data_IF_375106027022
#
_entry.id   IF_375106027022
#
_cell.length_a   1.000
_cell.length_b   1.000
_cell.length_c   1.000
_cell.angle_alpha   90.00
_cell.angle_beta   90.00
_cell.angle_gamma   90.00
#
_symmetry.space_group_name_H-M   'P 1'
#
loop_
_entity.id
_entity.type
_entity.pdbx_description
1 polymer ?
#
# COMPACT_ATOMS: atom_id res chain seq x y z
N UNK A 1 -26.96 -14.86 1.99
CA UNK A 1 -27.22 -15.64 2.29
C UNK A 1 -26.97 -16.72 1.07
N UNK A 2 -25.92 -17.83 1.33
CA UNK A 2 -24.96 -19.32 0.64
C UNK A 2 -26.32 -19.75 -0.51
N UNK A 3 -25.87 -20.19 -0.98
CA UNK A 3 -26.65 -20.59 -2.27
C UNK A 3 -26.98 -22.55 -1.98
N UNK A 4 -28.31 -22.86 -1.52
CA UNK A 4 -28.62 -24.08 -1.52
C UNK A 4 -27.56 -25.37 -1.80
N UNK A 5 -26.90 -25.18 -2.87
CA UNK A 5 -25.72 -26.21 -3.25
C UNK A 5 -24.71 -26.05 -1.94
N UNK A 6 -24.08 -25.02 -1.79
CA UNK A 6 -23.10 -24.81 -0.77
C UNK A 6 -23.39 -24.79 0.87
N UNK A 7 -25.16 -24.88 0.97
CA UNK A 7 -25.68 -25.19 2.05
C UNK A 7 -25.39 -26.85 2.43
N UNK A 8 -25.38 -27.53 1.33
CA UNK A 8 -25.58 -29.14 1.21
C UNK A 8 -24.30 -29.75 1.17
N UNK A 9 -22.92 -28.91 1.09
CA UNK A 9 -22.03 -29.13 0.73
C UNK A 9 -21.03 -29.44 2.09
N UNK A 10 -20.56 -30.75 2.29
CA UNK A 10 -19.55 -30.45 3.11
C UNK A 10 -17.97 -29.74 2.48
N UNK A 11 -18.06 -28.75 3.26
CA UNK A 11 -16.70 -27.52 2.99
C UNK A 11 -15.50 -28.42 3.91
N UNK A 12 -14.51 -27.64 3.57
CA UNK A 12 -13.39 -27.58 4.66
C UNK A 12 -13.70 -26.72 5.29
N UNK A 13 -12.65 -26.76 6.59
CA UNK A 13 -12.81 -26.22 7.86
C UNK A 13 -12.54 -24.13 7.61
N UNK A 14 -11.76 -24.02 6.71
CA UNK A 14 -11.26 -22.74 6.02
C UNK A 14 -12.15 -22.02 5.14
N UNK A 15 -13.15 -22.85 4.86
CA UNK A 15 -13.85 -22.08 3.66
C UNK A 15 -15.80 -22.97 4.60
N UNK A 16 -15.85 -23.08 5.41
CA UNK A 16 -17.19 -22.88 6.24
C UNK A 16 -18.18 -21.63 6.71
N UNK A 17 -17.28 -20.26 6.89
CA UNK A 17 -17.68 -19.07 6.57
C UNK A 17 -18.84 -19.47 5.47
N UNK A 18 -18.41 -19.89 4.25
CA UNK A 18 -19.25 -19.22 3.54
C UNK A 18 -20.83 -19.56 3.41
N UNK A 19 -21.49 -21.18 4.37
CA UNK A 19 -22.58 -21.29 4.60
C UNK A 19 -23.20 -20.25 5.42
N UNK A 20 -22.57 -19.46 6.04
CA UNK A 20 -23.30 -18.36 6.85
C UNK A 20 -23.16 -16.62 5.87
N UNK A 21 -22.29 -17.11 5.05
CA UNK A 21 -21.92 -15.96 3.79
C UNK A 21 -20.89 -15.14 4.08
N UNK A 22 -20.65 -14.05 3.43
CA UNK A 22 -19.17 -13.69 3.67
C UNK A 22 -20.30 -11.97 3.40
N UNK A 23 -20.14 -10.92 4.45
CA UNK A 23 -20.66 -9.63 4.61
C UNK A 23 -19.62 -9.05 4.70
N UNK A 24 -19.27 -7.94 4.75
CA UNK A 24 -18.36 -6.32 4.64
C UNK A 24 -18.76 -5.48 4.42
N UNK A 25 -18.40 -4.48 5.86
CA UNK A 25 -18.75 -3.39 5.62
C UNK A 25 -18.12 -2.16 5.79
N UNK A 26 -16.97 -2.85 4.98
CA UNK A 26 -15.74 -1.71 4.27
C UNK A 26 -15.83 -0.40 4.03
N UNK A 27 -15.84 0.31 4.03
CA UNK A 27 -16.06 1.60 3.16
C UNK A 27 -14.75 1.67 2.27
N UNK A 28 -14.59 3.02 1.49
CA UNK A 28 -13.66 2.82 0.42
C UNK A 28 -12.79 4.49 1.08
N UNK A 29 -11.70 4.71 1.06
CA UNK A 29 -10.59 5.64 0.92
C UNK A 29 -9.98 5.71 2.42
N UNK A 30 -11.38 5.46 3.22
CA UNK A 30 -10.67 6.35 5.15
C UNK A 30 -9.70 5.24 5.93
N UNK A 31 -9.26 5.85 6.68
CA UNK A 31 -8.14 4.89 7.69
C UNK A 31 -9.03 4.00 7.87
N UNK A 32 -8.39 2.68 8.46
CA UNK A 32 -9.21 1.79 9.76
C UNK A 32 -8.71 2.11 10.66
N UNK A 33 -9.68 1.83 11.63
CA UNK A 33 -9.22 2.00 13.28
C UNK A 33 -7.76 1.77 13.62
N UNK A 34 -7.67 0.75 13.31
CA UNK A 34 -5.80 0.45 13.31
C UNK A 34 -4.73 1.13 12.61
N UNK A 35 -5.56 1.46 11.55
CA UNK A 35 -4.58 2.69 10.67
C UNK A 35 -4.13 3.69 11.66
N UNK A 36 -5.58 4.62 12.20
CA UNK A 36 -5.60 5.90 13.51
C UNK A 36 -4.64 5.66 14.41
N UNK A 37 -4.62 4.45 15.15
CA UNK A 37 -3.69 3.71 16.56
C UNK A 37 -2.48 3.83 16.13
N UNK A 38 -2.18 3.37 14.71
CA UNK A 38 -0.20 3.16 14.24
C UNK A 38 -0.41 4.38 14.10
N UNK A 39 -0.80 5.32 13.27
CA UNK A 39 0.00 7.04 13.03
C UNK A 39 -0.01 7.59 14.56
N UNK A 40 -0.94 7.53 15.22
CA UNK A 40 -0.63 8.17 17.03
C UNK A 40 0.49 7.53 17.58
N UNK A 41 0.56 6.33 17.77
CA UNK A 41 1.61 5.72 18.44
C UNK A 41 2.75 6.24 17.83
N UNK A 42 3.04 6.57 16.07
CA UNK A 42 4.35 6.41 15.70
C UNK A 42 4.41 8.08 16.16
N UNK A 43 3.69 8.82 16.21
CA UNK A 43 3.83 10.46 16.88
C UNK A 43 4.39 10.43 18.07
N UNK A 44 4.05 9.56 19.31
CA UNK A 44 4.37 9.53 20.53
C UNK A 44 5.97 8.63 20.60
N UNK A 45 6.15 7.86 19.51
CA UNK A 45 7.46 7.19 19.47
C UNK A 45 8.40 8.07 19.24
N UNK A 46 7.97 9.13 18.13
CA UNK A 46 9.00 9.80 17.42
C UNK A 46 8.97 10.74 18.41
N UNK A 47 8.27 11.58 19.17
CA UNK A 47 8.30 12.53 20.20
C UNK A 47 9.39 11.52 21.48
N UNK A 48 9.28 10.14 21.54
CA UNK A 48 10.28 10.26 22.39
C UNK A 48 11.52 9.92 21.73
N UNK A 49 11.86 9.24 20.45
CA UNK A 49 13.09 9.20 20.27
C UNK A 49 13.74 10.33 19.89
N UNK A 50 13.21 11.36 19.32
CA UNK A 50 13.61 12.58 19.11
C UNK A 50 13.04 13.97 19.99
N UNK A 51 13.62 14.02 21.45
CA UNK A 51 12.69 14.93 22.00
C UNK A 51 12.74 16.52 21.50
N UNK A 52 14.26 16.70 20.83
CA UNK A 52 14.73 17.50 20.83
C UNK A 52 14.62 18.50 19.51
N UNK A 53 14.12 17.67 18.22
CA UNK A 53 13.83 17.85 17.55
C UNK A 53 12.56 18.97 17.41
N UNK A 54 12.84 20.52 16.95
CA UNK A 54 11.42 21.18 16.61
C UNK A 54 10.70 21.01 15.43
N UNK A 55 9.89 20.50 15.35
CA UNK A 55 8.62 20.22 14.27
C UNK A 55 7.99 21.69 14.17
N UNK A 56 8.53 22.33 13.47
CA UNK A 56 7.51 23.80 13.08
C UNK A 56 6.59 23.67 12.04
N UNK A 57 6.63 22.74 11.32
CA UNK A 57 5.16 22.24 10.29
C UNK A 57 5.32 20.92 9.62
N UNK A 58 4.12 20.70 9.16
CA UNK A 58 4.11 19.57 8.29
C UNK A 58 3.71 19.74 6.94
N UNK A 59 4.27 19.25 5.83
CA UNK A 59 3.90 19.19 4.36
C UNK A 59 2.97 18.07 3.85
N UNK A 60 1.80 17.76 3.82
CA UNK A 60 0.53 16.61 3.56
C UNK A 60 0.07 16.63 2.08
N UNK A 61 0.45 15.56 1.52
CA UNK A 61 -0.70 15.35 0.35
C UNK A 61 -1.73 15.97 0.53
N UNK A 62 -2.47 16.21 -0.36
CA UNK A 62 -3.87 16.77 -0.36
C UNK A 62 -4.97 15.60 -0.45
N UNK A 63 -5.29 14.63 0.08
CA UNK A 63 -5.64 13.52 0.04
C UNK A 63 -6.15 12.85 1.73
N UNK A 64 -7.69 12.97 1.87
CA UNK A 64 -8.36 12.98 3.00
C UNK A 64 -7.55 11.73 4.10
N UNK A 65 -7.06 10.36 3.44
CA UNK A 65 -6.33 9.86 4.51
C UNK A 65 -4.66 10.33 4.84
N UNK A 66 -4.13 10.46 3.79
CA UNK A 66 -2.80 11.34 4.31
C UNK A 66 -3.24 12.16 4.91
N UNK A 67 -4.14 13.18 4.94
CA UNK A 67 -4.25 13.90 5.69
C UNK A 67 -4.69 14.07 7.27
N UNK A 68 -5.55 12.69 7.48
CA UNK A 68 -5.91 12.47 8.29
C UNK A 68 -4.73 11.55 9.37
N UNK A 69 -3.89 11.05 8.73
CA UNK A 69 -2.91 10.45 8.87
C UNK A 69 -2.01 11.15 10.01
N UNK A 70 -1.21 12.23 9.36
CA UNK A 70 -0.74 13.65 9.82
C UNK A 70 -1.48 14.12 10.97
N UNK A 71 -2.55 14.40 11.06
CA UNK A 71 -3.34 14.72 12.16
C UNK A 71 -3.24 13.83 13.50
N UNK A 72 -3.55 12.73 12.94
CA UNK A 72 -3.44 11.55 14.48
C UNK A 72 -1.92 11.34 14.70
N UNK A 73 -0.62 11.45 13.63
CA UNK A 73 0.39 11.74 14.17
C UNK A 73 0.85 12.85 15.07
N UNK A 74 0.27 13.91 14.80
CA UNK A 74 0.18 15.27 15.13
C UNK A 74 -0.17 15.23 16.77
N UNK A 75 -1.05 14.81 16.99
CA UNK A 75 -1.63 14.15 18.04
C UNK A 75 -1.45 13.61 19.24
N UNK A 76 -0.71 12.20 18.66
CA UNK A 76 0.63 11.48 19.49
C UNK A 76 1.67 12.12 19.93
N UNK A 77 1.73 13.12 18.80
CA UNK A 77 3.64 14.22 18.99
C UNK A 77 3.22 15.08 19.69
N UNK A 78 2.38 15.79 19.91
CA UNK A 78 2.66 17.27 20.43
C UNK A 78 1.30 17.04 21.29
N UNK A 79 0.23 16.39 21.67
CA UNK A 79 -1.14 16.03 22.49
C UNK A 79 -1.49 17.11 22.28
N UNK A 80 -3.11 17.26 22.85
CA UNK A 80 -3.97 18.53 22.84
C UNK A 80 -3.46 19.93 21.91
N UNK A 81 -2.46 20.16 22.17
CA UNK A 81 -2.14 21.60 21.83
C UNK A 81 -1.40 21.52 20.35
N UNK A 82 -1.45 20.93 19.66
CA UNK A 82 -0.91 20.47 18.26
C UNK A 82 -1.43 21.56 17.08
N UNK A 83 -2.60 22.03 17.28
CA UNK A 83 -2.88 23.05 16.29
C UNK A 83 -2.43 24.53 16.38
N UNK A 84 -1.70 24.66 17.64
CA UNK A 84 -0.92 25.87 17.89
C UNK A 84 0.23 25.80 17.84
N UNK A 85 0.72 24.89 17.59
CA UNK A 85 2.25 24.24 17.71
C UNK A 85 3.35 24.15 16.47
N UNK A 86 2.47 24.14 15.07
CA UNK A 86 3.25 23.47 14.14
C UNK A 86 2.40 23.64 12.77
N UNK A 87 3.05 23.95 11.78
CA UNK A 87 1.95 24.66 10.64
C UNK A 87 1.59 23.47 9.78
N UNK A 88 0.27 23.19 9.42
CA UNK A 88 -0.40 22.35 8.60
C UNK A 88 -0.38 22.52 6.76
N UNK A 89 0.71 22.38 5.86
CA UNK A 89 0.05 22.36 4.60
C UNK A 89 -0.16 21.82 4.06
N UNK A 90 -1.44 21.32 3.64
CA UNK A 90 -1.91 20.71 2.43
C UNK A 90 -0.96 21.10 0.85
N UNK A 91 -1.12 20.42 0.59
CA UNK A 91 -0.31 20.30 -1.00
C UNK A 91 -1.25 19.70 -1.93
N UNK A 92 -2.00 20.29 -2.84
CA UNK A 92 -2.94 19.64 -3.53
C UNK A 92 -2.22 18.70 -4.59
N UNK A 93 -2.90 17.29 -4.53
CA UNK A 93 -2.44 17.03 -5.85
C UNK A 93 -3.56 16.39 -6.97
N UNK A 94 -3.02 17.39 -7.77
CA UNK A 94 -3.90 17.69 -8.96
C UNK A 94 -2.22 17.86 -10.31
N UNK A 95 -2.78 18.14 -11.42
CA UNK A 95 -2.14 17.83 -12.98
C UNK A 95 -1.27 18.88 -12.80
N UNK A 96 -1.52 20.43 -12.21
CA UNK A 96 -1.04 21.16 -12.00
C UNK A 96 0.19 21.53 -10.99
N UNK A 97 0.02 20.61 -9.64
CA UNK A 97 0.84 21.61 -8.60
C UNK A 97 2.38 20.84 -8.67
N UNK A 98 2.95 21.00 -9.05
CA UNK A 98 4.26 20.31 -8.84
C UNK A 98 5.07 20.27 -7.10
N UNK A 99 4.77 18.97 -6.82
CA UNK A 99 4.94 18.42 -5.51
C UNK A 99 5.89 17.34 -5.48
N UNK A 100 6.82 17.25 -4.61
CA UNK A 100 7.61 16.19 -4.55
C UNK A 100 6.88 15.16 -3.61
N UNK A 101 5.93 14.87 -3.20
CA UNK A 101 4.82 14.23 -2.74
C UNK A 101 4.63 13.12 -3.96
N UNK A 102 3.84 13.94 -4.77
CA UNK A 102 3.24 13.23 -6.11
C UNK A 102 3.59 13.95 -7.63
N UNK A 103 4.93 13.69 -7.67
CA UNK A 103 5.62 13.92 -8.32
C UNK A 103 5.44 13.72 -9.94
N UNK A 104 4.59 11.76 -9.72
CA UNK A 104 4.31 11.26 -10.87
C UNK A 104 2.78 12.53 -11.66
N UNK A 105 2.18 13.18 -10.94
CA UNK A 105 0.94 13.45 -10.97
C UNK A 105 0.99 14.92 -12.19
N UNK A 106 2.59 15.52 -12.23
CA UNK A 106 2.73 16.28 -13.20
C UNK A 106 3.70 16.36 -14.20
N UNK A 107 3.68 14.72 -14.42
CA UNK A 107 4.80 14.35 -15.45
C UNK A 107 4.15 13.74 -16.57
N UNK A 108 4.23 14.02 -17.76
CA UNK A 108 3.34 13.92 -19.02
C UNK A 108 3.49 12.58 -19.55
N UNK A 109 4.40 12.15 -19.19
CA UNK A 109 4.92 10.91 -19.85
C UNK A 109 4.98 9.43 -18.71
N UNK A 110 4.38 10.15 -17.39
CA UNK A 110 4.33 9.11 -16.44
C UNK A 110 2.89 8.18 -16.66
N UNK A 111 2.80 7.10 -16.21
CA UNK A 111 1.48 6.33 -16.95
C UNK A 111 1.81 5.18 -15.75
N UNK A 112 0.56 4.83 -15.30
CA UNK A 112 0.04 4.06 -13.90
C UNK A 112 0.40 2.43 -14.88
N UNK A 113 -0.39 2.45 -16.21
CA UNK A 113 -0.26 1.27 -17.28
C UNK A 113 1.10 0.38 -16.82
N UNK A 114 2.08 1.18 -16.93
CA UNK A 114 3.76 0.35 -16.54
C UNK A 114 4.09 -0.70 -15.93
N UNK A 115 3.20 -0.48 -14.53
CA UNK A 115 2.95 -1.25 -13.47
C UNK A 115 1.69 -2.20 -13.40
N UNK A 116 0.70 -1.61 -13.88
CA UNK A 116 -0.42 -2.60 -13.94
C UNK A 116 -0.44 -3.47 -14.97
N UNK A 117 -0.02 -3.18 -16.47
CA UNK A 117 0.50 -4.26 -17.25
C UNK A 117 1.05 -5.65 -16.42
N UNK A 118 2.24 -5.31 -15.62
CA UNK A 118 2.56 -6.30 -15.23
C UNK A 118 2.15 -7.18 -14.37
N UNK A 119 0.93 -6.56 -13.56
CA UNK A 119 0.28 -6.92 -12.58
C UNK A 119 -1.03 -8.26 -13.50
N UNK A 120 -1.56 -7.53 -14.34
CA UNK A 120 -2.37 -8.72 -15.54
C UNK A 120 -1.81 -10.00 -15.91
N UNK A 121 -0.42 -9.13 -16.67
CA UNK A 121 0.38 -11.10 -17.15
C UNK A 121 0.29 -11.87 -15.84
N UNK A 122 1.46 -11.21 -14.58
CA UNK A 122 1.53 -12.29 -13.81
C UNK A 122 0.05 -12.46 -13.46
N UNK A 123 -1.07 -11.84 -12.91
CA UNK A 123 -2.25 -12.90 -12.86
C UNK A 123 -2.36 -13.75 -13.71
N UNK A 124 -2.08 -13.57 -14.93
CA UNK A 124 -2.28 -14.95 -16.14
C UNK A 124 -1.79 -16.38 -15.45
N UNK A 125 -0.80 -16.37 -14.56
CA UNK A 125 0.07 -17.42 -13.74
C UNK A 125 -0.48 -18.00 -13.30
N UNK A 126 -0.64 -16.99 -11.67
CA UNK A 126 -0.69 -17.42 -10.29
C UNK A 126 -2.38 -17.52 -9.88
N UNK A 127 -3.35 -16.85 -10.55
CA UNK A 127 -4.54 -17.22 -9.91
C UNK A 127 -5.21 -18.11 -10.99
N UNK A 128 -5.18 -18.48 -12.07
CA UNK A 128 -5.75 -19.89 -12.76
C UNK A 128 -5.53 -20.87 -11.59
N UNK A 129 -4.72 -21.15 -10.91
CA UNK A 129 -4.18 -22.60 -10.28
C UNK A 129 -5.20 -22.31 -8.96
N UNK A 130 -4.96 -21.04 -8.46
CA UNK A 130 -5.96 -20.96 -7.11
C UNK A 130 -7.70 -21.08 -7.40
N UNK A 131 -7.85 -20.33 -8.60
CA UNK A 131 -9.80 -20.50 -8.74
C UNK A 131 -9.97 -21.98 -9.01
N UNK A 132 -9.16 -22.78 -10.04
CA UNK A 132 -8.83 -24.27 -10.02
C UNK A 132 -9.02 -25.18 -8.59
N UNK A 133 -8.37 -25.21 -7.84
CA UNK A 133 -8.07 -25.23 -6.10
C UNK A 133 -9.46 -25.05 -5.93
N UNK A 134 -9.82 -23.59 -6.00
CA UNK A 134 -10.46 -23.65 -4.76
C UNK A 134 -12.49 -23.56 -5.71
N UNK A 135 -12.60 -23.90 -6.82
CA UNK A 135 -13.72 -24.42 -7.47
C UNK A 135 -14.12 -26.43 -7.27
N UNK A 136 -13.05 -26.93 -7.15
CA UNK A 136 -12.64 -28.36 -5.91
C UNK A 136 -13.61 -28.42 -5.04
N UNK A 137 -12.54 -27.35 -3.88
CA UNK A 137 -13.11 -26.96 -2.43
C UNK A 137 -14.60 -26.47 -2.92
N UNK A 138 -15.19 -26.04 -4.01
CA UNK A 138 -16.66 -25.14 -3.27
C UNK A 138 -17.16 -25.87 -4.47
N UNK A 139 -17.99 -27.30 -5.12
CA UNK A 139 -18.50 -27.43 -6.31
C UNK A 139 -19.77 -26.77 -6.35
N UNK A 140 -19.85 -25.65 -7.67
CA UNK A 140 -20.88 -25.29 -8.19
C UNK A 140 -20.64 -23.75 -7.83
N UNK A 141 -19.54 -23.50 -7.25
CA UNK A 141 -19.12 -22.46 -7.20
C UNK A 141 -19.25 -21.54 -8.39
N UNK A 142 -18.63 -22.12 -9.40
CA UNK A 142 -17.95 -21.37 -10.34
C UNK A 142 -17.22 -20.24 -10.82
N UNK A 143 -16.57 -19.97 -9.94
CA UNK A 143 -15.44 -18.98 -9.64
C UNK A 143 -14.41 -18.73 -10.67
N UNK A 144 -14.34 -17.39 -10.94
CA UNK A 144 -14.08 -16.88 -11.88
C UNK A 144 -12.60 -16.29 -11.21
N UNK A 145 -11.17 -15.88 -11.75
CA UNK A 145 -9.94 -15.24 -11.55
C UNK A 145 -10.34 -14.06 -10.96
N UNK A 146 -10.90 -13.29 -11.09
CA UNK A 146 -11.04 -11.85 -10.87
C UNK A 146 -12.17 -12.76 -9.84
N UNK A 147 -13.17 -13.72 -8.91
CA UNK A 147 -13.42 -13.90 -7.72
C UNK A 147 -12.36 -14.00 -7.14
N UNK A 148 -11.54 -15.00 -7.68
CA UNK A 148 -10.17 -15.66 -6.72
C UNK A 148 -9.53 -14.27 -6.28
N UNK A 149 -9.12 -13.50 -7.00
CA UNK A 149 -8.09 -12.46 -6.43
C UNK A 149 -9.18 -11.29 -5.50
N UNK A 150 -10.58 -11.14 -6.02
CA UNK A 150 -11.22 -10.65 -4.93
C UNK A 150 -10.85 -11.15 -3.69
N UNK A 151 -11.11 -12.34 -3.50
CA UNK A 151 -10.92 -13.01 -1.92
C UNK A 151 -9.51 -13.00 -1.38
N UNK A 152 -8.71 -12.76 -2.16
CA UNK A 152 -7.37 -12.43 -2.10
C UNK A 152 -7.23 -11.14 -1.48
N UNK A 153 -7.95 -10.20 -1.98
CA UNK A 153 -8.14 -8.51 -1.52
C UNK A 153 -8.56 -8.64 -0.25
N UNK A 154 -9.78 -9.01 0.01
CA UNK A 154 -11.00 -9.34 0.96
C UNK A 154 -10.11 -9.98 2.10
N UNK A 155 -8.79 -11.12 2.24
CA UNK A 155 -8.18 -10.82 3.17
C UNK A 155 -7.37 -10.00 3.57
N UNK A 156 -6.20 -9.33 2.40
CA UNK A 156 -6.07 -7.98 2.66
C UNK A 156 -6.43 -6.82 3.60
N UNK A 157 -7.52 -6.36 2.92
CA UNK A 157 -8.70 -5.50 3.61
C UNK A 157 -9.09 -5.66 4.93
N UNK A 158 -9.76 -7.05 5.05
CA UNK A 158 -10.28 -7.47 6.42
C UNK A 158 -9.23 -7.38 7.32
N UNK A 159 -8.11 -7.85 7.33
CA UNK A 159 -6.78 -7.62 8.32
C UNK A 159 -6.36 -6.64 8.39
N UNK A 160 -6.50 -5.85 7.37
CA UNK A 160 -5.53 -4.25 7.74
C UNK A 160 -6.99 -4.02 8.53
N UNK A 161 -8.35 -3.69 8.27
CA UNK A 161 -9.23 -3.16 9.27
C UNK A 161 -9.71 -3.57 10.92
N UNK A 162 -9.73 -4.87 10.43
CA UNK A 162 -10.02 -5.57 11.64
C UNK A 162 -8.63 -6.67 12.52
N UNK A 163 -7.94 -7.02 12.40
CA UNK A 163 -6.74 -7.74 12.41
C UNK A 163 -6.93 -8.86 11.47
N UNK A 164 -5.75 -9.72 11.55
CA UNK A 164 -5.68 -11.08 10.85
C UNK A 164 -6.58 -11.91 10.72
N UNK A 165 -6.74 -12.13 12.02
CA UNK A 165 -7.62 -13.33 13.13
C UNK A 165 -8.80 -13.03 12.55
N UNK A 166 -9.54 -12.08 12.70
CA UNK A 166 -11.18 -11.32 11.46
C UNK A 166 -11.37 -11.79 10.35
N UNK A 167 -10.27 -11.55 9.73
CA UNK A 167 -10.37 -12.24 8.06
C UNK A 167 -10.69 -13.55 7.87
N UNK A 168 -11.91 -13.53 7.71
CA UNK A 168 -12.06 -15.34 7.21
C UNK A 168 -11.58 -16.03 6.16
N UNK A 169 -10.85 -15.32 4.88
CA UNK A 169 -10.39 -15.26 3.82
C UNK A 169 -8.87 -15.67 3.95
N UNK A 170 -7.99 -15.30 4.75
CA UNK A 170 -6.50 -15.37 4.55
C UNK A 170 -6.27 -16.84 4.97
N UNK A 171 -7.16 -17.29 5.92
CA UNK A 171 -6.89 -18.96 5.95
C UNK A 171 -7.38 -20.04 4.76
N UNK A 172 -7.79 -19.11 3.96
CA UNK A 172 -8.55 -20.00 2.31
C UNK A 172 -6.79 -20.38 1.42
N UNK A 173 -5.98 -19.35 1.81
CA UNK A 173 -4.81 -19.36 0.79
C UNK A 173 -4.10 -19.99 1.16
N UNK A 174 -2.92 -20.45 0.74
CA UNK A 174 -1.63 -21.01 1.22
C UNK A 174 -0.37 -20.29 0.97
N UNK A 175 0.78 -20.08 2.14
CA UNK A 175 1.63 -19.31 2.26
C UNK A 175 2.26 -18.81 0.44
N UNK A 176 2.01 -19.84 -0.59
CA UNK A 176 3.02 -20.00 -1.79
C UNK A 176 1.64 -18.76 -2.16
N UNK A 177 0.70 -18.92 -2.31
CA UNK A 177 -0.43 -18.21 -3.29
C UNK A 177 -0.38 -16.63 -2.63
N UNK A 178 -0.18 -16.64 -1.14
CA UNK A 178 0.08 -15.57 -0.57
C UNK A 178 1.07 -14.70 -1.38
N UNK A 179 2.62 -15.29 -1.25
CA UNK A 179 3.59 -14.79 -1.66
C UNK A 179 3.55 -14.51 -3.28
N UNK A 180 2.77 -15.21 -4.14
CA UNK A 180 1.89 -15.00 -5.39
C UNK A 180 1.46 -13.32 -5.62
N UNK A 181 0.41 -13.29 -4.69
CA UNK A 181 -0.40 -12.33 -4.24
C UNK A 181 0.04 -11.39 -4.00
N UNK A 182 1.53 -11.34 -3.16
CA UNK A 182 2.19 -10.45 -2.87
C UNK A 182 3.11 -9.39 -3.78
N UNK A 183 3.73 -10.52 -4.43
CA UNK A 183 4.67 -10.36 -5.50
C UNK A 183 3.97 -9.45 -6.59
N UNK A 184 2.75 -9.96 -6.85
CA UNK A 184 1.74 -8.62 -7.68
C UNK A 184 1.98 -7.07 -7.71
N UNK A 185 1.98 -6.78 -6.32
CA UNK A 185 1.91 -5.16 -5.89
C UNK A 185 3.49 -5.23 -5.59
N UNK A 186 4.80 -5.94 -5.94
CA UNK A 186 6.01 -5.63 -6.48
C UNK A 186 6.08 -5.15 -7.29
N UNK A 187 5.52 -6.19 -8.78
CA UNK A 187 5.33 -5.88 -9.93
C UNK A 187 4.60 -4.09 -9.97
N UNK A 188 3.68 -4.15 -9.75
CA UNK A 188 3.06 -2.91 -9.81
C UNK A 188 4.21 -1.68 -9.26
N UNK A 189 4.42 -1.70 -8.07
CA UNK A 189 5.28 -0.80 -7.38
C UNK A 189 6.63 -0.45 -8.49
N UNK A 190 7.70 -1.59 -8.62
CA UNK A 190 8.30 -1.29 -9.45
C UNK A 190 8.13 -0.51 -11.14
N UNK A 191 7.37 -1.51 -11.85
CA UNK A 191 6.79 -0.64 -12.99
C UNK A 191 6.01 0.50 -12.96
N UNK A 192 5.32 1.09 -12.09
CA UNK A 192 4.83 2.16 -11.69
C UNK A 192 5.10 3.23 -11.28
N UNK A 193 5.99 3.36 -10.04
CA UNK A 193 6.71 3.63 -8.96
C UNK A 193 8.08 3.75 -8.86
N UNK A 194 8.46 2.73 -9.46
CA UNK A 194 10.55 2.68 -9.40
C UNK A 194 10.90 2.10 -10.25
N UNK A 195 11.80 1.57 -10.43
CA UNK A 195 13.59 0.90 -11.18
C UNK A 195 12.45 0.68 -12.59
N UNK A 196 11.26 0.15 -13.10
CA UNK A 196 10.74 -0.09 -13.78
C UNK A 196 10.13 0.45 -15.00
N UNK A 197 10.04 1.85 -14.27
CA UNK A 197 9.95 3.28 -15.33
C UNK A 197 10.75 3.51 -16.02
N UNK A 198 10.04 3.71 -17.31
CA UNK A 198 11.50 3.73 -18.46
C UNK A 198 12.25 5.06 -18.71
N UNK A 199 13.39 4.81 -19.35
CA UNK A 199 14.40 5.68 -19.38
C UNK A 199 14.96 7.06 -18.45
N UNK A 200 14.79 6.28 -17.30
CA UNK A 200 15.43 6.63 -15.58
C UNK A 200 13.91 7.50 -14.97
N UNK A 201 12.73 7.56 -15.51
CA UNK A 201 11.85 8.43 -15.03
C UNK A 201 11.30 8.49 -13.45
N UNK A 202 11.58 6.99 -13.13
CA UNK A 202 11.21 6.79 -11.70
C UNK A 202 12.69 7.76 -10.98
N UNK A 203 14.27 7.52 -11.15
CA UNK A 203 14.94 8.33 -10.35
C UNK A 203 14.59 10.06 -10.28
N UNK A 204 14.49 10.26 -12.03
CA UNK A 204 14.18 11.61 -12.11
C UNK A 204 12.90 12.15 -10.76
N UNK A 205 11.83 11.35 -11.16
CA UNK A 205 10.50 11.83 -10.40
C UNK A 205 11.33 11.99 -8.95
N UNK A 206 11.67 10.96 -8.04
CA UNK A 206 12.51 10.57 -7.36
C UNK A 206 13.22 11.99 -7.03
N UNK A 207 14.12 12.70 -7.65
CA UNK A 207 14.77 13.37 -7.57
C UNK A 207 14.55 14.51 -6.63
N UNK A 208 13.05 14.77 -6.93
CA UNK A 208 12.53 15.95 -6.39
C UNK A 208 12.24 15.96 -4.73
N UNK A 209 12.17 14.95 -4.19
CA UNK A 209 12.18 14.26 -3.17
C UNK A 209 13.63 14.88 -2.42
N UNK A 210 14.69 13.98 -3.02
CA UNK A 210 16.05 14.34 -2.67
C UNK A 210 16.48 16.17 -2.96
N UNK A 211 15.95 16.97 -4.02
CA UNK A 211 15.91 17.94 -3.47
C UNK A 211 15.77 18.84 -2.49
N UNK A 212 14.32 18.08 -2.57
CA UNK A 212 13.60 18.81 -1.21
C UNK A 212 14.49 18.64 0.10
N UNK A 213 14.57 17.39 0.53
CA UNK A 213 15.78 17.49 1.45
C UNK A 213 16.50 17.81 1.44
N UNK A 214 17.82 18.04 0.19
CA UNK A 214 18.99 18.91 0.32
C UNK A 214 18.73 20.22 0.30
N UNK A 215 17.41 21.06 -0.33
CA UNK A 215 17.27 22.21 -0.15
C UNK A 215 16.81 22.88 1.83
N UNK A 216 16.19 21.68 2.15
CA UNK A 216 15.85 21.62 3.61
C UNK A 216 17.09 22.20 4.79
N UNK A 217 18.23 21.12 4.39
CA UNK A 217 19.20 21.19 5.02
C UNK A 217 20.15 21.90 4.84
N UNK A 218 20.32 22.64 3.85
CA UNK A 218 21.41 23.50 2.97
C UNK A 218 20.87 24.90 3.45
N UNK A 219 19.93 25.30 3.56
CA UNK A 219 18.93 26.31 3.74
C UNK A 219 18.72 26.92 5.53
N UNK A 220 18.56 25.65 5.97
CA UNK A 220 17.87 25.85 7.25
C UNK A 220 18.74 24.97 8.15
N UNK A 221 18.26 24.32 9.64
CA UNK A 221 19.03 23.56 10.35
C UNK A 221 17.11 22.89 10.92
N UNK A 222 16.13 22.95 10.15
CA UNK A 222 14.60 22.77 10.45
C UNK A 222 14.80 21.28 10.26
N UNK A 223 13.23 20.64 10.87
CA UNK A 223 13.07 19.33 10.89
C UNK A 223 12.55 19.24 8.76
N UNK A 224 12.62 18.47 8.34
CA UNK A 224 11.72 18.26 7.42
C UNK A 224 10.52 16.76 7.79
N UNK A 225 8.98 17.35 7.99
CA UNK A 225 8.29 16.36 8.34
C UNK A 225 7.16 16.41 7.24
N UNK A 226 7.40 15.11 6.32
CA UNK A 226 5.98 15.45 5.71
C UNK A 226 5.45 13.68 5.34
N UNK A 227 3.72 14.27 4.55
CA UNK A 227 2.87 12.78 4.85
C UNK A 227 2.83 12.35 3.29
N UNK A 228 2.94 11.12 2.87
CA UNK A 228 2.41 11.78 1.16
C UNK A 228 1.84 9.83 1.44
N UNK A 229 2.45 9.13 0.13
CA UNK A 229 1.76 7.72 -0.21
C UNK A 229 2.98 6.91 -0.17
N UNK A 230 2.84 5.67 -0.10
CA UNK A 230 3.93 4.48 -0.18
C UNK A 230 4.39 4.83 -1.69
N UNK A 231 3.74 4.91 -2.96
CA UNK A 231 4.31 5.67 -3.88
C UNK A 231 5.35 6.64 -3.97
N UNK A 232 5.43 7.62 -2.71
CA UNK A 232 6.40 8.61 -2.77
C UNK A 232 7.59 8.01 -2.25
N UNK A 233 7.29 7.13 -1.58
CA UNK A 233 8.92 6.60 -0.45
C UNK A 233 9.05 5.59 -1.91
N UNK A 234 8.99 5.33 -2.92
CA UNK A 234 9.16 4.17 -3.79
C UNK A 234 9.90 5.04 -4.71
N UNK A 235 9.44 6.42 -4.89
CA UNK A 235 10.73 7.29 -6.25
C UNK A 235 11.69 7.56 -5.05
N UNK A 236 11.50 8.17 -4.01
CA UNK A 236 13.06 8.39 -3.18
C UNK A 236 13.76 7.23 -2.90
N UNK A 237 13.13 6.13 -2.74
CA UNK A 237 14.08 4.87 -2.73
C UNK A 237 15.06 4.52 -4.17
N UNK A 238 14.53 4.88 -4.78
CA UNK A 238 14.79 4.64 -6.78
C UNK A 238 15.94 6.23 -6.85
N UNK A 239 15.41 6.91 -6.73
CA UNK A 239 16.32 8.20 -7.01
C UNK A 239 17.50 7.96 -6.04
N UNK A 240 17.27 7.93 -4.99
CA UNK A 240 18.68 7.36 -3.74
C UNK A 240 19.86 6.17 -4.14
N UNK A 241 19.02 5.03 -5.45
CA UNK A 241 19.37 4.09 -5.41
C UNK A 241 19.01 3.12 -4.55
N UNK A 242 18.57 2.90 -3.67
CA UNK A 242 18.05 2.26 -2.37
C UNK A 242 17.25 1.17 -2.62
N UNK A 243 17.41 -0.08 -2.13
CA UNK A 243 15.82 -1.51 -2.41
C UNK A 243 16.12 -1.57 -4.07
N UNK A 244 16.86 -1.33 -4.64
CA UNK A 244 17.11 -1.91 -6.34
C UNK A 244 17.20 -3.62 -6.01
N UNK A 245 16.53 -4.25 -6.80
CA UNK A 245 16.65 -5.62 -7.13
C UNK A 245 18.01 -5.78 -7.59
N UNK A 246 19.13 -6.13 -6.85
CA UNK A 246 20.23 -7.04 -7.31
C UNK A 246 19.77 -8.76 -7.51
N UNK A 247 19.93 -8.66 -8.66
CA UNK A 247 20.09 -10.16 -8.97
C UNK A 247 21.49 -10.39 -8.21
N UNK A 248 21.43 -11.12 -7.08
CA UNK A 248 22.18 -11.84 -7.20
C UNK A 248 23.18 -12.69 -7.75
N UNK A 249 23.59 -12.84 -8.89
CA UNK A 249 24.27 -13.57 -10.21
C UNK A 249 24.03 -15.34 -9.74
N UNK A 250 23.43 -15.89 -10.44
CA UNK A 250 22.89 -16.94 -10.12
C UNK A 250 21.80 -17.82 -11.10
N UNK A 251 21.77 -17.50 -12.33
CA UNK A 251 20.41 -18.34 -13.18
C UNK A 251 20.18 -19.65 -12.53
N UNK A 252 19.12 -19.71 -12.10
CA UNK A 252 18.52 -21.25 -12.10
C UNK A 252 18.94 -21.90 -13.18
N UNK A 253 19.76 -23.29 -13.04
CA UNK A 253 20.16 -23.92 -13.91
C UNK A 253 18.89 -24.72 -14.20
N UNK A 254 18.09 -24.33 -15.54
CA UNK A 254 17.49 -25.58 -16.16
C UNK A 254 18.27 -26.58 -16.84
N UNK A 255 18.50 -27.66 -15.87
CA UNK A 255 18.43 -28.95 -16.25
C UNK A 255 17.48 -29.68 -16.16
#
# INVERSE_FOLDING_TARGET
>A
MASASIQSTHLPSELEFLKSGYNTTLGHDDLTAPGRLQLFEHGVSFKLKYPQLPIEGLLVGGQDRVEESAQWFREGYFGRKWANISTFTVIPEDNKTISFITPSFTCPKWQYAYGNNLTVEWGTHYLPPITKRLNKLIPGANLTDADAHGALYACAYDSAAYGIQKSPWCGVFTQSELLDFEYELDLLMVGAFGYGLPNGMGALLGSTIVNKVIQTFTKSSNSLVSFGHDTTIDFALTALGLAKHIEKRHPPSVS
#
